data_IF_803453460983
#
_entry.id   IF_803453460983
#
_cell.length_a   1.000
_cell.length_b   1.000
_cell.length_c   1.000
_cell.angle_alpha   90.00
_cell.angle_beta   90.00
_cell.angle_gamma   90.00
#
_symmetry.space_group_name_H-M   'P 1'
#
loop_
_entity.id
_entity.type
_entity.pdbx_description
1 polymer ?
#
# COMPACT_ATOMS: atom_id res chain seq x y z
N UNK A 1 1.06 -34.20 -12.86
CA UNK A 1 2.02 -33.73 -13.48
C UNK A 1 2.22 -32.56 -13.16
N UNK A 2 1.99 -31.51 -12.05
CA UNK A 2 2.43 -30.72 -11.47
C UNK A 2 3.26 -30.68 -10.19
N UNK A 3 4.10 -31.35 -10.28
CA UNK A 3 5.03 -32.03 -8.87
C UNK A 3 6.77 -31.58 -9.26
N UNK A 4 6.75 -30.36 -10.00
CA UNK A 4 8.22 -29.97 -10.26
C UNK A 4 8.81 -28.98 -10.82
N UNK A 5 6.98 -28.09 -10.26
CA UNK A 5 7.17 -26.21 -10.89
C UNK A 5 8.17 -25.48 -9.96
N UNK A 6 7.72 -25.78 -8.77
CA UNK A 6 8.63 -25.10 -7.87
C UNK A 6 9.64 -26.17 -6.32
N UNK A 7 10.26 -26.91 -6.96
CA UNK A 7 11.57 -27.15 -5.92
C UNK A 7 11.81 -26.10 -5.69
N UNK A 8 11.59 -25.66 -3.93
CA UNK A 8 12.29 -24.67 -3.75
C UNK A 8 13.83 -24.35 -3.57
N UNK A 9 14.68 -25.00 -4.08
CA UNK A 9 15.70 -25.37 -4.40
C UNK A 9 16.17 -23.76 -5.53
N UNK A 10 15.45 -24.28 -6.53
CA UNK A 10 15.46 -22.98 -7.46
C UNK A 10 15.35 -21.44 -7.17
N UNK A 11 13.96 -21.39 -6.10
CA UNK A 11 13.92 -20.29 -5.80
C UNK A 11 15.36 -19.91 -4.33
N UNK A 12 15.22 -20.84 -3.54
CA UNK A 12 16.84 -20.32 -3.03
C UNK A 12 17.82 -19.92 -3.88
N UNK A 13 18.06 -20.45 -4.92
CA UNK A 13 19.15 -20.05 -6.03
C UNK A 13 19.23 -18.64 -6.43
N UNK A 14 17.59 -18.37 -6.53
CA UNK A 14 17.77 -17.02 -7.45
C UNK A 14 17.29 -16.02 -6.17
N UNK A 15 17.03 -16.34 -5.12
CA UNK A 15 17.25 -15.74 -3.81
C UNK A 15 19.08 -14.69 -3.46
N UNK A 16 19.71 -16.27 -3.78
CA UNK A 16 21.15 -15.88 -2.97
C UNK A 16 21.80 -14.90 -4.21
N UNK A 17 21.73 -15.46 -5.51
CA UNK A 17 21.86 -14.70 -6.71
C UNK A 17 21.00 -13.15 -6.47
N UNK A 18 20.01 -12.81 -6.51
CA UNK A 18 19.22 -11.30 -6.02
C UNK A 18 20.02 -10.81 -5.04
N UNK A 19 20.54 -11.52 -3.67
CA UNK A 19 21.07 -11.05 -2.66
C UNK A 19 22.65 -10.43 -2.84
N UNK A 20 23.34 -11.46 -3.53
CA UNK A 20 24.66 -11.04 -4.03
C UNK A 20 24.71 -9.54 -5.42
N UNK A 21 23.67 -9.48 -6.09
CA UNK A 21 23.48 -8.17 -6.90
C UNK A 21 23.80 -6.88 -6.35
N UNK A 22 22.25 -7.36 -5.50
CA UNK A 22 21.28 -6.31 -4.97
C UNK A 22 22.39 -5.95 -3.58
N UNK A 23 22.56 -6.93 -2.71
CA UNK A 23 23.44 -7.06 -1.43
C UNK A 23 22.31 -7.26 -0.54
N UNK A 24 22.71 -7.77 0.69
CA UNK A 24 21.78 -8.06 1.90
C UNK A 24 20.99 -7.58 2.57
N UNK A 25 21.59 -6.25 2.75
CA UNK A 25 20.81 -5.00 3.32
C UNK A 25 19.84 -4.35 2.37
N UNK A 26 19.84 -4.45 0.79
CA UNK A 26 19.39 -3.37 0.11
C UNK A 26 17.68 -4.07 -0.45
N UNK A 27 18.01 -5.56 -0.62
CA UNK A 27 16.81 -5.91 -0.74
C UNK A 27 15.36 -5.95 0.73
N UNK A 28 15.81 -6.14 1.62
CA UNK A 28 14.73 -5.41 2.87
C UNK A 28 14.39 -4.32 3.33
N UNK A 29 15.72 -3.36 2.86
CA UNK A 29 15.17 -2.07 2.96
C UNK A 29 14.39 -1.62 2.17
N UNK A 30 14.21 -1.84 0.55
CA UNK A 30 13.24 -1.47 -0.55
C UNK A 30 12.33 -2.37 -0.30
N UNK A 31 12.20 -3.50 0.46
CA UNK A 31 11.07 -4.42 0.79
C UNK A 31 10.33 -3.55 1.99
N UNK A 32 10.72 -3.16 3.07
CA UNK A 32 10.12 -2.63 3.79
C UNK A 32 9.70 -0.70 3.28
N UNK A 33 10.47 0.12 2.87
CA UNK A 33 10.11 1.11 1.64
C UNK A 33 8.64 0.47 1.27
N UNK A 34 8.88 -0.16 -0.24
CA UNK A 34 7.24 -0.30 -0.87
C UNK A 34 6.65 -0.92 0.26
N UNK A 35 6.42 -1.63 1.25
CA UNK A 35 5.55 -2.09 1.98
C UNK A 35 4.27 -1.45 3.07
N UNK A 36 5.75 0.00 3.35
CA UNK A 36 4.62 1.28 3.78
C UNK A 36 3.83 1.95 3.04
N UNK A 37 4.53 2.06 1.76
CA UNK A 37 3.57 2.54 0.41
C UNK A 37 2.17 1.97 0.52
N UNK A 38 2.37 0.41 0.18
CA UNK A 38 2.00 -0.04 -0.10
C UNK A 38 0.65 -0.46 1.02
N UNK A 39 0.69 -0.24 2.19
CA UNK A 39 -0.33 -0.42 3.20
C UNK A 39 -0.81 0.74 3.22
N UNK A 40 -0.24 1.73 3.16
CA UNK A 40 -1.13 3.14 3.45
C UNK A 40 -2.07 3.22 1.71
N UNK A 41 -1.73 2.86 0.76
CA UNK A 41 -2.42 2.54 -0.80
C UNK A 41 -3.28 1.17 -0.32
N UNK A 42 -3.22 0.35 0.46
CA UNK A 42 -4.25 -0.94 0.73
C UNK A 42 -5.33 0.26 1.71
N UNK A 43 -4.77 1.11 2.77
CA UNK A 43 -6.04 1.78 3.29
C UNK A 43 -7.09 2.23 3.20
N UNK A 44 -6.31 3.24 2.03
CA UNK A 44 -7.16 4.09 0.92
C UNK A 44 -7.80 3.09 0.05
N UNK A 45 -7.67 2.41 -0.44
CA UNK A 45 -8.27 1.59 -1.40
C UNK A 45 -9.23 0.51 -0.85
N UNK A 46 -8.91 0.25 0.47
CA UNK A 46 -10.12 -0.67 1.56
C UNK A 46 -11.18 0.56 1.92
N UNK A 47 -10.76 1.42 2.50
CA UNK A 47 -11.82 2.96 2.72
C UNK A 47 -12.43 3.22 1.37
N UNK A 48 -12.16 3.14 -0.07
CA UNK A 48 -12.88 3.56 -1.19
C UNK A 48 -13.70 2.45 -1.48
N UNK A 49 -13.47 1.26 -1.35
CA UNK A 49 -14.40 -0.47 -1.37
C UNK A 49 -15.34 -0.58 -0.24
N UNK A 50 -15.14 0.25 0.98
CA UNK A 50 -16.24 -0.20 1.94
C UNK A 50 -17.15 1.20 1.66
N UNK A 51 -17.20 2.10 1.38
CA UNK A 51 -17.64 3.43 0.73
C UNK A 51 -18.74 2.83 -0.56
N UNK A 52 -17.95 2.20 -1.14
CA UNK A 52 -18.87 1.70 -2.53
C UNK A 52 -19.49 0.58 -1.99
N UNK A 53 -19.74 0.04 -0.72
CA UNK A 53 -20.82 -1.35 -0.67
C UNK A 53 -21.60 -0.61 0.57
N UNK A 54 -21.59 0.36 1.24
CA UNK A 54 -21.99 1.35 2.24
C UNK A 54 -23.19 2.49 1.51
N UNK A 55 -24.28 2.51 1.83
CA UNK A 55 -24.70 3.75 1.76
C UNK A 55 -24.36 5.05 2.23
N UNK A 56 -23.57 5.95 1.74
CA UNK A 56 -23.42 7.12 2.31
C UNK A 56 -23.93 7.45 3.65
N UNK A 57 -23.07 8.12 4.54
CA UNK A 57 -23.41 9.18 6.02
C UNK A 57 -23.36 10.22 5.08
N UNK A 58 -24.30 11.19 4.97
CA UNK A 58 -23.90 12.90 4.47
C UNK A 58 -23.08 13.36 5.36
N UNK A 59 -21.97 13.41 4.61
CA UNK A 59 -21.63 14.31 4.67
C UNK A 59 -21.96 16.14 4.50
N UNK A 60 -22.79 16.26 5.08
CA UNK A 60 -23.63 17.68 4.83
C UNK A 60 -23.40 18.22 5.93
N UNK A 61 -21.93 18.78 6.17
CA UNK A 61 -21.06 19.42 7.23
C UNK A 61 -19.46 19.83 7.01
N UNK A 62 -19.58 20.27 5.54
CA UNK A 62 -18.67 21.43 4.93
C UNK A 62 -18.85 22.88 4.62
N UNK A 63 -20.39 23.27 4.17
CA UNK A 63 -20.54 24.65 3.54
C UNK A 63 -21.13 25.35 5.25
N UNK A 64 -20.22 25.72 5.94
CA UNK A 64 -20.61 26.96 7.30
C UNK A 64 -20.38 28.28 6.27
N UNK A 65 -21.54 29.15 6.29
CA UNK A 65 -21.26 29.99 5.02
C UNK A 65 -19.97 31.22 5.79
N UNK A 66 -19.44 31.77 5.08
CA UNK A 66 -18.29 33.29 4.88
C UNK A 66 -18.95 34.10 5.46
N UNK A 67 -18.17 34.21 6.97
CA UNK A 67 -18.35 35.53 7.49
C UNK A 67 -17.17 35.95 7.33
N UNK A 68 -16.90 37.07 5.86
CA UNK A 68 -16.21 38.31 5.91
C UNK A 68 -16.07 38.84 6.97
N UNK A 69 -14.88 39.11 8.03
CA UNK A 69 -14.75 40.39 9.23
C UNK A 69 -14.45 41.63 7.90
N UNK A 70 -15.68 42.68 8.24
CA UNK A 70 -15.58 43.66 7.73
C UNK A 70 -15.43 43.98 9.31
N UNK A 71 -14.11 44.77 9.65
CA UNK A 71 -14.15 45.55 10.95
C UNK A 71 -12.65 45.71 10.58
N UNK A 72 -11.98 47.20 10.89
CA UNK A 72 -12.70 48.65 11.06
C UNK A 72 -11.50 49.58 10.69
#
# INVERSE_FOLDING_TARGET
MLRNGLEPWHVAIVVIVCLMLFGSKKLPEMARGLGKSARILKAEAKALREETDAPAPAAAQAAAPVPAPTER
#
